data_IF_549108235506
#
_entry.id   IF_549108235506
#
_cell.length_a   1.000
_cell.length_b   1.000
_cell.length_c   1.000
_cell.angle_alpha   90.00
_cell.angle_beta   90.00
_cell.angle_gamma   90.00
#
_symmetry.space_group_name_H-M   'P 1'
#
loop_
_entity.id
_entity.type
_entity.pdbx_description
1 polymer ?
#
# COMPACT_ATOMS: atom_id res chain seq x y z
N UNK A 1 -3.79 3.03 16.50
CA UNK A 1 -3.18 2.90 14.51
C UNK A 1 -2.15 2.02 14.58
N UNK A 2 -2.42 0.77 13.63
CA UNK A 2 -1.00 -0.20 13.80
C UNK A 2 -1.26 -0.16 12.09
N UNK A 3 -0.47 0.90 11.56
CA UNK A 3 -0.22 0.90 10.24
C UNK A 3 0.56 -0.38 10.05
N UNK A 4 0.11 -1.36 8.80
CA UNK A 4 0.44 -2.40 8.86
C UNK A 4 1.00 -2.89 7.23
N UNK A 5 2.07 -3.02 7.42
CA UNK A 5 3.03 -3.81 5.89
C UNK A 5 2.77 -4.74 5.17
N UNK A 6 2.09 -4.43 3.65
CA UNK A 6 1.16 -4.85 3.00
C UNK A 6 2.83 -5.61 2.07
N UNK A 7 2.86 -4.08 1.18
CA UNK A 7 4.33 -4.98 0.71
C UNK A 7 5.39 -3.85 0.01
N UNK A 8 6.61 -4.13 -0.56
CA UNK A 8 6.93 -3.20 -1.31
C UNK A 8 6.82 -2.75 -3.11
N UNK A 9 6.77 -1.17 -3.16
CA UNK A 9 6.34 -1.38 -4.20
C UNK A 9 7.55 -1.10 -5.10
N UNK A 10 8.60 -0.27 -5.03
CA UNK A 10 10.03 -0.75 -5.24
C UNK A 10 10.84 -0.12 -4.38
N UNK A 11 12.31 -0.20 -4.65
CA UNK A 11 13.56 0.35 -4.15
C UNK A 11 13.48 1.54 -2.94
N UNK A 12 13.17 1.74 -1.75
CA UNK A 12 12.38 2.22 -1.35
C UNK A 12 11.26 3.26 -0.94
N UNK A 13 10.05 2.40 -1.54
CA UNK A 13 8.62 2.65 -1.15
C UNK A 13 8.13 1.64 -1.06
N UNK A 14 7.22 1.44 -0.32
CA UNK A 14 6.28 0.68 0.42
C UNK A 14 4.49 0.81 0.44
N UNK A 15 3.86 -0.15 -0.12
CA UNK A 15 2.52 -0.06 0.01
C UNK A 15 2.20 -0.64 1.45
N UNK A 16 1.70 0.45 2.57
CA UNK A 16 1.15 0.16 3.96
C UNK A 16 -0.81 -0.09 3.89
N UNK A 17 -1.07 -0.28 4.87
CA UNK A 17 -2.42 0.15 4.81
C UNK A 17 -2.94 0.30 6.75
N UNK A 18 -3.62 0.95 6.95
CA UNK A 18 -4.56 0.62 8.10
C UNK A 18 -6.11 0.34 8.14
N UNK A 19 -6.64 0.30 8.98
CA UNK A 19 -8.24 -0.21 9.06
C UNK A 19 -9.02 0.71 8.05
N UNK A 20 -8.24 1.76 7.69
CA UNK A 20 -9.40 3.10 6.83
C UNK A 20 -8.79 3.26 5.66
N UNK A 21 -7.61 3.08 5.21
CA UNK A 21 -6.85 3.81 3.94
C UNK A 21 -5.60 2.76 3.76
N UNK A 22 -5.47 2.52 1.84
CA UNK A 22 -3.82 2.63 1.82
C UNK A 22 -3.22 3.81 2.15
N UNK A 23 -1.55 3.80 2.18
CA UNK A 23 -0.57 4.55 2.75
C UNK A 23 0.52 4.38 1.73
N UNK A 24 0.71 5.38 1.23
CA UNK A 24 2.18 4.83 0.54
C UNK A 24 3.16 5.42 1.17
N UNK A 25 4.23 4.70 1.51
CA UNK A 25 5.30 5.16 2.49
C UNK A 25 6.52 5.02 1.81
N UNK A 26 7.38 5.70 2.06
CA UNK A 26 9.14 5.97 1.77
C UNK A 26 9.39 5.49 3.06
N UNK A 27 10.82 4.99 2.28
CA UNK A 27 11.90 4.55 3.35
C UNK A 27 12.96 6.01 3.60
N UNK A 28 13.28 6.06 5.09
CA UNK A 28 13.98 6.76 5.38
C UNK A 28 15.26 6.22 6.36
N UNK A 29 15.93 6.29 5.86
CA UNK A 29 17.28 6.24 6.58
C UNK A 29 17.38 7.14 8.21
N UNK A 30 16.95 6.42 9.10
CA UNK A 30 17.45 7.29 10.40
C UNK A 30 18.40 6.61 10.91
N UNK A 31 19.44 7.43 10.80
CA UNK A 31 20.87 6.39 11.72
C UNK A 31 20.85 5.32 11.14
N UNK A 32 20.58 4.18 11.99
CA UNK A 32 20.61 2.84 11.64
C UNK A 32 19.62 1.35 11.36
N UNK A 33 18.37 2.37 11.47
CA UNK A 33 17.38 1.52 11.23
C UNK A 33 16.67 2.43 9.87
N UNK A 34 16.22 1.57 9.30
CA UNK A 34 15.03 1.89 8.14
C UNK A 34 13.75 2.23 8.85
N UNK A 35 13.55 3.16 8.17
CA UNK A 35 12.11 3.62 9.37
C UNK A 35 10.70 4.27 7.83
N UNK A 36 9.79 3.49 7.85
CA UNK A 36 8.84 3.81 6.78
C UNK A 36 8.21 5.05 6.87
N UNK A 37 8.33 6.13 6.37
CA UNK A 37 7.22 7.43 6.63
C UNK A 37 6.13 7.19 5.67
N UNK A 38 4.50 7.68 6.28
CA UNK A 38 3.95 6.98 5.03
C UNK A 38 4.00 8.84 4.44
N UNK A 39 3.61 9.01 3.44
CA UNK A 39 3.89 9.93 2.60
C UNK A 39 2.15 10.24 1.55
N UNK A 40 1.22 9.19 1.75
CA UNK A 40 -0.20 9.69 1.04
C UNK A 40 -1.00 8.79 1.64
N UNK A 41 -1.72 9.18 2.14
CA UNK A 41 -3.22 7.95 2.48
C UNK A 41 -4.66 8.12 1.12
N UNK A 42 -4.68 7.02 1.22
CA UNK A 42 -5.51 6.82 -0.07
C UNK A 42 -7.12 5.71 0.69
N UNK A 43 -8.26 6.60 0.90
CA UNK A 43 -9.12 5.34 1.01
C UNK A 43 -10.09 5.83 -0.03
N UNK A 44 -9.87 5.76 -1.08
CA UNK A 44 -10.71 6.00 -1.83
C UNK A 44 -10.50 4.95 -3.01
N UNK A 45 -10.00 4.97 -4.45
CA UNK A 45 -9.93 3.84 -5.11
C UNK A 45 -8.38 3.70 -5.74
N UNK A 46 -8.27 2.12 -6.02
CA UNK A 46 -7.04 1.65 -6.64
C UNK A 46 -6.48 3.10 -7.63
N UNK A 47 -7.54 3.52 -8.45
CA UNK A 47 -7.45 4.75 -9.50
C UNK A 47 -6.60 5.72 -8.77
N UNK A 48 -6.91 6.13 -7.66
CA UNK A 48 -6.12 6.95 -6.93
C UNK A 48 -5.56 6.83 -6.43
N UNK A 49 -4.88 5.57 -5.88
CA UNK A 49 -3.52 5.07 -5.36
C UNK A 49 -2.65 4.91 -6.45
N UNK A 50 -2.94 4.81 -7.29
CA UNK A 50 -2.11 4.62 -9.46
C UNK A 50 -2.02 5.74 -9.39
N UNK A 51 -2.62 6.64 -9.55
CA UNK A 51 -2.62 7.96 -9.67
C UNK A 51 -1.28 8.89 -8.99
N UNK A 52 -2.06 8.67 -7.80
CA UNK A 52 -0.84 9.18 -6.68
C UNK A 52 0.61 8.34 -6.26
N UNK A 53 0.36 7.57 -6.98
CA UNK A 53 2.11 6.52 -7.27
C UNK A 53 2.92 7.03 -8.68
N UNK A 54 1.94 7.89 -9.13
CA UNK A 54 2.19 8.26 -10.97
C UNK A 54 3.44 9.44 -10.47
N UNK A 55 2.21 10.56 -9.36
CA UNK A 55 2.93 11.71 -9.73
C UNK A 55 3.88 11.47 -8.72
N UNK A 56 4.14 10.83 -7.88
CA UNK A 56 5.36 10.65 -7.29
C UNK A 56 6.57 9.97 -7.64
N UNK A 57 6.55 9.08 -9.22
CA UNK A 57 7.49 9.02 -10.11
C UNK A 57 7.43 7.54 -9.35
N UNK A 58 7.04 7.06 -8.86
CA UNK A 58 6.66 5.14 -7.65
C UNK A 58 6.76 4.27 -9.36
N UNK A 59 7.60 3.75 -9.92
CA UNK A 59 7.28 2.42 -10.64
C UNK A 59 7.51 1.43 -10.11
N UNK A 60 6.46 0.53 -9.92
CA UNK A 60 6.72 -0.42 -9.16
C UNK A 60 7.30 -1.88 -10.09
N UNK A 61 7.83 -2.50 -9.11
CA UNK A 61 8.25 -3.83 -9.69
C UNK A 61 6.99 -4.49 -10.51
N UNK A 62 7.34 -5.64 -10.72
CA UNK A 62 6.56 -6.23 -11.78
C UNK A 62 5.67 -7.29 -10.58
N UNK A 63 6.54 -7.22 -9.68
CA UNK A 63 6.35 -8.30 -8.60
C UNK A 63 4.88 -7.81 -7.65
N UNK A 64 5.13 -6.13 -7.59
CA UNK A 64 4.09 -5.63 -6.91
C UNK A 64 3.42 -4.91 -8.17
N UNK A 65 3.30 -4.70 -8.97
CA UNK A 65 2.33 -4.65 -10.25
C UNK A 65 1.25 -5.71 -9.99
N UNK A 66 1.78 -6.90 -10.30
CA UNK A 66 1.11 -7.65 -10.02
C UNK A 66 -0.32 -8.24 -8.80
N UNK A 67 0.96 -7.59 -7.78
CA UNK A 67 -0.40 -7.44 -6.66
C UNK A 67 -1.13 -6.11 -6.25
N UNK A 68 -1.19 -5.23 -7.47
CA UNK A 68 -1.65 -4.29 -7.53
C UNK A 68 -2.78 -4.41 -8.65
N UNK A 69 -2.75 -5.11 -9.55
CA UNK A 69 -3.58 -5.41 -10.37
C UNK A 69 -4.66 -6.24 -9.57
N UNK A 70 -4.31 -7.31 -8.52
CA UNK A 70 -5.19 -8.52 -8.26
C UNK A 70 -6.29 -7.71 -6.89
N UNK A 71 -5.99 -6.58 -6.48
CA UNK A 71 -6.29 -5.46 -5.49
C UNK A 71 -8.33 -5.21 -6.33
N UNK A 72 -8.60 -5.07 -5.56
CA UNK A 72 -10.26 -4.86 -5.87
C UNK A 72 -10.26 -3.34 -6.03
N UNK A 73 -10.74 -2.55 -6.73
CA UNK A 73 -11.15 -0.90 -6.96
C UNK A 73 -11.28 -0.61 -5.99
N UNK A 74 -11.93 -0.45 -4.87
CA UNK A 74 -12.11 0.18 -3.36
C UNK A 74 -11.82 -0.66 -2.47
N UNK A 75 -10.98 0.54 -1.49
CA UNK A 75 -10.06 0.07 -0.60
C UNK A 75 -11.22 -0.45 0.38
N UNK A 76 -12.58 -0.73 0.48
CA UNK A 76 -13.18 -0.72 1.30
C UNK A 76 -13.54 -2.29 1.34
N UNK A 77 -13.90 -2.87 0.08
CA UNK A 77 -14.19 -3.98 -0.59
C UNK A 77 -12.60 -4.90 -0.66
N UNK A 78 -11.38 -4.41 -0.70
CA UNK A 78 -10.28 -4.95 -0.04
C UNK A 78 -9.92 -5.25 1.20
N UNK A 79 -10.33 -4.38 2.22
CA UNK A 79 -10.13 -4.49 3.43
C UNK A 79 -10.91 -5.89 4.15
N UNK A 80 -12.34 -5.98 3.33
CA UNK A 80 -13.26 -6.94 3.35
C UNK A 80 -12.50 -8.01 3.01
N UNK A 81 -11.92 -8.47 1.79
CA UNK A 81 -11.22 -9.46 0.99
C UNK A 81 -10.45 -9.78 1.79
N UNK A 82 -9.90 -8.82 2.32
CA UNK A 82 -7.87 -9.10 3.24
C UNK A 82 -8.37 -8.93 4.58
N UNK A 83 -9.56 -8.91 5.20
CA UNK A 83 -9.56 -8.99 6.36
C UNK A 83 -10.98 -10.20 6.84
N UNK A 84 -11.73 -10.80 5.73
CA UNK A 84 -12.75 -11.74 5.99
C UNK A 84 -12.40 -12.59 5.09
N UNK A 85 -11.33 -12.24 4.44
CA UNK A 85 -10.40 -14.08 3.56
C UNK A 85 -10.24 -14.76 5.13
N UNK A 86 -9.73 -13.98 6.01
CA UNK A 86 -9.52 -15.38 7.22
C UNK A 86 -10.38 -15.97 7.77
N UNK A 87 -11.98 -15.94 7.37
CA UNK A 87 -13.35 -17.50 7.38
C UNK A 87 -13.15 -17.72 6.01
N UNK A 88 -12.48 -19.13 6.17
CA UNK A 88 -12.59 -20.29 5.07
C UNK A 88 -11.41 -21.16 5.76
N UNK A 89 -11.75 -22.21 6.46
CA UNK A 89 -10.96 -23.56 6.68
C UNK A 89 -9.74 -24.02 6.59
#
# INVERSE_FOLDING_TARGET
MKDKFLFELTDGWALLYDNRQWMICRARKRHAQEVWHPVSFIESTKTALLVCMRQKGIVPTPEAQAKLDKMPERFRDWLQEHLGGNVNG
#
